data_IF_878696889524
#
_entry.id   IF_878696889524
#
_cell.length_a   1.000
_cell.length_b   1.000
_cell.length_c   1.000
_cell.angle_alpha   90.00
_cell.angle_beta   90.00
_cell.angle_gamma   90.00
#
_symmetry.space_group_name_H-M   'P 1'
#
loop_
_entity.id
_entity.type
_entity.pdbx_description
1 polymer ?
#
# COMPACT_ATOMS: atom_id res chain seq x y z
N UNK A 1 -15.05 31.48 -10.92
CA UNK A 1 -15.10 30.51 -11.88
C UNK A 1 -14.84 28.96 -11.76
N UNK A 2 -15.62 28.04 -12.10
CA UNK A 2 -15.71 26.94 -11.88
C UNK A 2 -14.57 26.65 -12.67
N UNK A 3 -13.60 25.88 -12.92
CA UNK A 3 -12.49 26.18 -14.10
C UNK A 3 -13.33 24.80 -14.96
N UNK A 4 -12.97 24.75 -16.41
CA UNK A 4 -13.49 23.74 -17.35
C UNK A 4 -13.04 22.20 -16.94
N UNK A 5 -12.60 21.79 -16.09
CA UNK A 5 -12.83 20.42 -15.34
C UNK A 5 -14.26 19.67 -15.03
N UNK A 6 -15.21 20.45 -15.70
CA UNK A 6 -16.40 20.00 -15.05
C UNK A 6 -17.21 19.05 -15.59
N UNK A 7 -16.65 19.70 -17.67
CA UNK A 7 -16.51 18.81 -18.87
C UNK A 7 -16.04 17.05 -18.84
N UNK A 8 -15.02 16.88 -18.11
CA UNK A 8 -14.38 15.91 -17.76
C UNK A 8 -14.81 14.61 -17.39
N UNK A 9 -15.13 13.49 -17.83
CA UNK A 9 -15.64 12.68 -17.17
C UNK A 9 -14.73 12.05 -15.78
N UNK A 10 -15.36 11.69 -14.53
CA UNK A 10 -15.22 11.26 -13.74
C UNK A 10 -14.03 10.23 -13.66
N UNK A 11 -12.74 10.52 -12.55
CA UNK A 11 -11.52 9.98 -12.63
C UNK A 11 -12.41 8.15 -12.66
N UNK A 12 -11.65 7.29 -13.44
CA UNK A 12 -12.19 5.82 -13.27
C UNK A 12 -11.14 5.10 -12.78
N UNK A 13 -11.39 4.62 -11.74
CA UNK A 13 -10.48 3.53 -11.28
C UNK A 13 -10.94 1.83 -11.23
N UNK A 14 -10.21 1.11 -11.91
CA UNK A 14 -10.33 0.07 -12.38
C UNK A 14 -9.44 -0.44 -11.22
N UNK A 15 -9.74 -1.88 -10.12
CA UNK A 15 -9.30 -2.41 -9.77
C UNK A 15 -8.30 -3.43 -10.21
N UNK A 16 -7.16 -3.95 -8.96
CA UNK A 16 -6.23 -4.82 -9.83
C UNK A 16 -6.32 -6.21 -11.00
N UNK A 17 -6.07 -6.07 -11.89
CA UNK A 17 -6.13 -6.76 -13.10
C UNK A 17 -5.44 -8.45 -12.36
N UNK A 18 -5.78 -9.10 -13.41
CA UNK A 18 -5.31 -10.86 -12.68
C UNK A 18 -3.99 -10.87 -12.70
N UNK A 19 -2.61 -10.10 -13.38
CA UNK A 19 -1.41 -9.45 -13.03
C UNK A 19 -1.35 -8.55 -11.94
N UNK A 20 -2.13 -8.31 -11.11
CA UNK A 20 -2.16 -7.37 -10.12
C UNK A 20 -1.63 -5.88 -10.35
N UNK A 21 -2.15 -5.11 -11.45
CA UNK A 21 -1.92 -3.99 -11.71
C UNK A 21 -3.27 -2.93 -11.67
N UNK A 22 -3.07 -1.87 -11.06
CA UNK A 22 -3.97 -1.29 -11.16
C UNK A 22 -4.40 -0.51 -12.06
N UNK A 23 -4.90 0.34 -13.33
CA UNK A 23 -5.61 1.34 -13.69
C UNK A 23 -6.56 2.56 -13.48
N UNK A 24 -5.63 3.43 -13.26
CA UNK A 24 -6.69 4.70 -13.20
C UNK A 24 -6.49 5.55 -14.61
N UNK A 25 -8.05 6.00 -15.25
CA UNK A 25 -7.92 6.53 -16.49
C UNK A 25 -8.85 7.91 -16.07
N UNK A 26 -7.60 8.88 -16.74
CA UNK A 26 -8.07 10.78 -16.12
C UNK A 26 -8.26 11.07 -17.45
N UNK A 27 -9.10 12.16 -17.54
CA UNK A 27 -8.70 13.03 -18.60
C UNK A 27 -8.64 14.26 -17.95
N UNK A 28 -7.51 15.06 -19.22
CA UNK A 28 -7.08 16.36 -18.89
C UNK A 28 -7.27 17.12 -20.60
N UNK A 29 -7.32 18.45 -20.05
CA UNK A 29 -7.02 19.15 -21.67
C UNK A 29 -5.43 19.48 -21.68
N UNK A 30 -5.21 19.54 -22.68
CA UNK A 30 -3.49 19.71 -23.02
C UNK A 30 -3.53 21.55 -23.56
N UNK A 31 -2.86 21.89 -23.69
CA UNK A 31 -1.91 23.26 -23.59
C UNK A 31 -2.90 23.60 -24.68
N UNK A 32 -2.93 23.10 -25.76
CA UNK A 32 -3.27 23.30 -26.90
C UNK A 32 -5.35 23.04 -27.12
N UNK A 33 -5.70 22.86 -26.41
CA UNK A 33 -7.14 22.53 -26.07
C UNK A 33 -7.98 21.43 -25.83
N UNK A 34 -6.88 20.21 -26.68
CA UNK A 34 -7.07 18.63 -26.87
C UNK A 34 -7.62 18.24 -25.75
N UNK A 35 -8.22 17.01 -25.63
CA UNK A 35 -8.78 16.39 -25.13
C UNK A 35 -7.86 14.96 -24.79
N UNK A 36 -6.80 14.82 -23.68
CA UNK A 36 -5.65 13.84 -23.39
C UNK A 36 -6.21 12.99 -22.49
N UNK A 37 -6.37 11.62 -23.23
CA UNK A 37 -6.34 10.05 -21.84
C UNK A 37 -5.12 9.98 -21.13
N UNK A 38 -4.93 9.92 -19.92
CA UNK A 38 -3.80 9.53 -19.26
C UNK A 38 -4.16 8.59 -18.44
N UNK A 39 -3.62 6.97 -19.33
CA UNK A 39 -3.78 6.42 -17.97
C UNK A 39 -2.66 5.51 -17.13
N UNK A 40 -2.79 5.58 -16.05
CA UNK A 40 -1.78 5.31 -15.44
C UNK A 40 -2.05 3.89 -14.28
N UNK A 41 -0.84 3.28 -15.15
CA UNK A 41 -1.04 1.68 -14.43
C UNK A 41 -0.04 1.30 -13.03
N UNK A 42 -0.46 0.98 -12.49
CA UNK A 42 0.30 1.19 -10.97
C UNK A 42 0.68 -0.63 -10.57
N UNK A 43 1.82 -1.27 -10.29
CA UNK A 43 1.55 -2.49 -9.85
C UNK A 43 1.33 -2.40 -8.49
N UNK A 44 0.40 -3.22 -8.09
CA UNK A 44 -0.30 -4.02 -6.67
C UNK A 44 0.42 -5.04 -6.04
N UNK A 45 1.62 -4.79 -5.74
CA UNK A 45 1.93 -5.97 -5.14
C UNK A 45 1.77 -6.16 -3.38
N UNK A 46 1.71 -7.56 -3.52
CA UNK A 46 1.20 -7.87 -1.71
C UNK A 46 2.36 -7.67 -0.94
N UNK A 47 2.49 -6.75 -0.22
CA UNK A 47 3.57 -5.99 0.42
C UNK A 47 3.51 -7.25 1.30
N UNK A 48 2.23 -7.86 2.08
CA UNK A 48 2.82 -8.95 3.01
C UNK A 48 1.38 -10.03 2.76
N UNK A 49 1.97 -11.38 2.80
CA UNK A 49 0.66 -12.57 2.95
C UNK A 49 -0.35 -12.03 3.77
N UNK A 50 -0.06 -11.18 4.99
CA UNK A 50 -0.86 -11.17 6.31
C UNK A 50 -1.74 -9.71 5.85
N UNK A 51 -2.89 -9.96 6.68
CA UNK A 51 -3.62 -8.60 6.32
C UNK A 51 -2.81 -7.53 7.61
N UNK A 52 -1.74 -6.64 6.88
CA UNK A 52 -1.72 -6.13 8.23
C UNK A 52 -2.08 -4.47 7.85
N UNK A 53 -2.62 -3.55 8.97
CA UNK A 53 -3.19 -2.57 9.14
C UNK A 53 -1.54 -1.38 9.05
N UNK A 54 -2.19 -0.15 8.54
CA UNK A 54 -1.24 0.70 8.14
C UNK A 54 0.06 0.97 9.33
N UNK A 55 -0.45 1.07 9.92
CA UNK A 55 0.31 1.09 12.15
C UNK A 55 0.69 0.04 12.28
N UNK A 56 0.17 -1.26 11.99
CA UNK A 56 1.16 -2.38 12.01
C UNK A 56 2.59 -2.37 10.59
N UNK A 57 2.64 -1.78 9.67
CA UNK A 57 3.42 -1.77 8.93
C UNK A 57 4.54 -0.49 9.58
N UNK A 58 4.12 0.25 9.83
CA UNK A 58 4.75 1.45 10.04
C UNK A 58 5.72 1.40 11.72
N UNK A 59 4.90 0.30 13.14
CA UNK A 59 5.58 -0.13 13.71
C UNK A 59 6.65 -1.36 13.46
N UNK A 60 6.68 -1.66 12.44
CA UNK A 60 7.48 -2.69 12.11
C UNK A 60 8.75 -2.43 11.18
N UNK A 61 8.58 -1.33 10.68
CA UNK A 61 9.60 -0.23 10.17
C UNK A 61 10.72 0.53 11.26
N UNK A 62 9.79 0.72 12.71
CA UNK A 62 10.66 1.05 13.59
C UNK A 62 12.00 0.71 14.17
N UNK A 63 13.11 1.87 14.26
CA UNK A 63 13.91 1.37 14.76
C UNK A 63 14.56 1.27 16.01
N UNK A 64 15.13 -0.53 16.20
CA UNK A 64 15.28 -0.92 17.83
C UNK A 64 16.21 0.20 18.58
N UNK A 65 15.92 -0.09 19.69
CA UNK A 65 16.60 1.70 21.14
C UNK A 65 16.91 0.50 21.98
N UNK A 66 18.09 1.19 22.88
CA UNK A 66 18.68 0.89 24.26
C UNK A 66 19.14 -0.08 23.65
N UNK A 67 19.42 -1.60 24.61
CA UNK A 67 20.16 -2.42 24.39
C UNK A 67 19.81 -3.57 23.55
N UNK A 68 18.61 -3.17 22.50
CA UNK A 68 17.97 -3.87 21.04
C UNK A 68 18.83 -3.50 20.33
N UNK A 69 19.42 -1.87 19.94
CA UNK A 69 20.09 -1.79 18.73
C UNK A 69 20.50 -2.60 18.21
N UNK A 70 21.66 -3.31 18.94
CA UNK A 70 22.77 -4.51 18.91
C UNK A 70 21.77 -5.92 18.27
N UNK A 71 20.97 -5.75 18.40
CA UNK A 71 20.66 -6.84 17.30
C UNK A 71 19.92 -7.07 16.29
N UNK A 72 20.45 -8.32 15.80
CA UNK A 72 19.36 -8.19 13.76
C UNK A 72 18.55 -8.47 14.01
N UNK A 73 18.17 -7.99 13.05
CA UNK A 73 16.42 -8.27 12.72
C UNK A 73 15.70 -9.72 12.06
N UNK A 74 15.39 -10.15 13.39
CA UNK A 74 15.02 -11.51 13.22
C UNK A 74 15.65 -12.83 13.75
N UNK A 75 16.48 -12.00 14.62
CA UNK A 75 17.14 -12.96 15.93
C UNK A 75 15.91 -13.31 17.52
N UNK A 76 15.80 -14.53 17.24
CA UNK A 76 15.51 -14.89 18.57
C UNK A 76 15.67 -15.05 19.45
N UNK A 77 15.41 -13.80 20.38
CA UNK A 77 16.06 -13.69 21.95
C UNK A 77 15.10 -14.78 22.88
N UNK A 78 13.92 -15.20 22.42
CA UNK A 78 13.09 -15.86 22.93
C UNK A 78 13.07 -16.95 22.56
N UNK A 79 13.59 -18.58 22.92
CA UNK A 79 12.86 -19.22 22.43
C UNK A 79 11.57 -19.81 22.36
N UNK A 80 10.92 -20.12 21.32
CA UNK A 80 9.40 -20.65 21.32
C UNK A 80 8.86 -21.70 21.93
N UNK A 81 8.71 -21.96 23.06
CA UNK A 81 7.87 -23.22 23.93
C UNK A 81 6.61 -22.88 23.71
N UNK A 82 5.43 -23.77 23.21
CA UNK A 82 4.20 -24.36 23.69
C UNK A 82 4.56 -24.70 24.87
N UNK A 83 3.79 -24.11 26.18
CA UNK A 83 3.38 -24.71 27.43
C UNK A 83 1.74 -25.09 27.25
N UNK A 84 1.14 -26.08 27.45
CA UNK A 84 0.15 -26.35 27.14
C UNK A 84 -0.75 -25.84 28.88
N UNK A 85 -1.41 -25.18 28.96
CA UNK A 85 -2.07 -24.09 29.58
C UNK A 85 -3.64 -25.01 29.91
N UNK A 86 -3.70 -25.96 30.90
CA UNK A 86 -5.17 -26.13 31.09
C UNK A 86 -6.04 -25.02 32.38
N UNK A 87 -6.60 -24.72 31.34
CA UNK A 87 -7.75 -23.73 32.57
C UNK A 87 -8.41 -24.59 33.40
N UNK A 88 -8.89 -24.39 34.75
CA UNK A 88 -9.74 -24.79 35.98
C UNK A 88 -11.29 -24.69 35.40
#
# INVERSE_FOLDING_TARGET
MLGSDFFLSPKQVIGANEHGFKKMTKYKFNDEGDRVKKITTTPVRKLANTRLSKHAVERHSWVKFGDAVHEDVGSRLTTVSTVEIISP
#
